data_IF_614699402791
#
_entry.id   IF_614699402791
#
_cell.length_a   1.000
_cell.length_b   1.000
_cell.length_c   1.000
_cell.angle_alpha   90.00
_cell.angle_beta   90.00
_cell.angle_gamma   90.00
#
_symmetry.space_group_name_H-M   'P 1'
#
loop_
_entity.id
_entity.type
_entity.pdbx_description
1 polymer ?
#
# COMPACT_ATOMS: atom_id res chain seq x y z
N UNK A 1 7.63 13.85 -11.65
CA UNK A 1 7.86 13.30 -11.02
C UNK A 1 7.26 12.82 -10.13
N UNK A 2 7.88 12.02 -9.05
CA UNK A 2 6.91 10.70 -7.97
C UNK A 2 7.01 11.80 -6.86
N UNK A 3 5.83 11.24 -6.28
CA UNK A 3 5.81 11.92 -4.98
C UNK A 3 5.29 10.97 -3.94
N UNK A 4 6.01 10.04 -3.05
CA UNK A 4 6.39 9.12 -2.15
C UNK A 4 6.02 9.52 -0.60
N UNK A 5 5.87 11.00 -0.33
CA UNK A 5 6.20 11.50 0.79
C UNK A 5 4.87 10.82 2.02
N UNK A 6 4.85 10.49 2.75
CA UNK A 6 4.42 10.77 3.87
C UNK A 6 4.55 10.60 5.31
N UNK A 7 3.92 11.37 6.46
CA UNK A 7 4.00 12.06 7.41
C UNK A 7 3.12 10.96 8.46
N UNK A 8 2.43 9.56 7.91
CA UNK A 8 1.42 9.17 8.50
C UNK A 8 0.06 9.88 9.13
N UNK A 9 -0.31 9.58 9.73
CA UNK A 9 -1.44 10.84 10.23
C UNK A 9 -1.12 12.52 10.35
N UNK A 10 0.58 12.54 10.57
CA UNK A 10 0.25 14.24 10.48
C UNK A 10 0.19 14.83 9.03
N UNK A 11 -0.96 15.62 9.20
CA UNK A 11 -1.91 16.41 8.22
C UNK A 11 -0.96 17.49 7.31
N UNK A 12 0.07 18.33 8.37
CA UNK A 12 0.83 18.81 7.92
C UNK A 12 1.82 18.21 6.31
N UNK A 13 2.24 17.70 6.99
CA UNK A 13 3.09 16.25 5.74
C UNK A 13 2.56 15.47 4.90
N UNK A 14 1.36 14.95 5.25
CA UNK A 14 0.75 13.97 4.22
C UNK A 14 -0.54 14.80 3.78
N UNK A 15 -1.41 15.64 3.68
CA UNK A 15 -2.33 16.14 2.96
C UNK A 15 -1.48 17.47 2.53
N UNK A 16 -1.34 18.79 3.47
CA UNK A 16 -0.55 19.99 3.08
C UNK A 16 0.38 19.61 1.56
N UNK A 17 1.55 19.25 2.32
CA UNK A 17 2.49 18.93 1.87
C UNK A 17 2.35 18.26 0.48
N UNK A 18 1.40 17.61 0.09
CA UNK A 18 0.74 16.92 -1.09
C UNK A 18 0.30 17.95 -2.23
N UNK A 19 -0.63 18.68 -1.64
CA UNK A 19 -1.47 19.93 -2.14
C UNK A 19 -0.56 20.83 -2.63
N UNK A 20 0.73 21.37 -1.82
CA UNK A 20 1.42 22.96 -1.66
C UNK A 20 2.57 22.01 -3.07
N UNK A 21 3.06 20.87 -2.91
CA UNK A 21 3.17 20.07 -4.54
C UNK A 21 2.54 19.79 -5.72
N UNK A 22 1.45 19.61 -5.59
CA UNK A 22 0.68 19.64 -7.17
C UNK A 22 0.54 21.11 -6.97
N UNK A 23 0.49 22.29 -6.74
CA UNK A 23 0.43 23.19 -6.93
C UNK A 23 1.69 23.61 -7.45
N UNK A 24 2.82 23.57 -6.77
CA UNK A 24 4.52 24.09 -7.71
C UNK A 24 4.63 23.73 -8.93
N UNK A 25 3.96 21.71 -8.93
CA UNK A 25 4.07 21.08 -10.27
C UNK A 25 3.47 20.93 -11.65
N UNK A 26 2.08 22.17 -11.00
CA UNK A 26 1.13 22.55 -11.78
C UNK A 26 1.28 23.83 -12.42
N UNK A 27 1.68 24.56 -11.81
CA UNK A 27 2.74 26.10 -12.08
C UNK A 27 4.15 25.74 -13.12
N UNK A 28 4.70 24.89 -13.05
CA UNK A 28 5.49 24.58 -14.13
C UNK A 28 5.80 23.44 -14.82
N UNK A 29 4.30 22.93 -15.02
CA UNK A 29 4.26 22.47 -16.27
C UNK A 29 4.92 20.69 -16.06
N UNK A 30 5.24 20.56 -15.10
CA UNK A 30 5.67 18.94 -14.32
C UNK A 30 5.08 18.17 -13.75
N UNK A 31 4.88 16.67 -15.06
CA UNK A 31 3.84 15.73 -14.07
C UNK A 31 4.39 15.32 -12.84
N UNK A 32 2.88 14.96 -12.64
CA UNK A 32 2.94 14.58 -11.24
C UNK A 32 2.65 12.82 -11.08
N UNK A 33 3.32 11.92 -10.29
CA UNK A 33 2.70 10.69 -10.05
C UNK A 33 2.32 10.98 -8.05
N UNK A 34 1.47 10.81 -7.81
CA UNK A 34 1.59 10.63 -6.42
C UNK A 34 0.55 9.39 -6.03
N UNK A 35 1.91 8.92 -5.05
CA UNK A 35 1.45 7.85 -4.37
C UNK A 35 0.41 7.86 -3.41
N UNK A 36 -0.56 7.35 -2.96
CA UNK A 36 -1.36 6.95 -2.28
C UNK A 36 -1.54 5.83 -1.28
N UNK A 37 -2.92 5.78 -0.86
CA UNK A 37 -2.80 4.39 0.30
C UNK A 37 -4.05 3.66 0.09
N UNK A 38 -4.27 2.14 0.20
CA UNK A 38 -5.54 1.58 0.82
C UNK A 38 -6.49 2.46 1.90
N UNK A 39 -5.76 2.70 2.87
CA UNK A 39 -6.27 3.41 3.72
C UNK A 39 -6.98 4.50 3.73
N UNK A 40 -7.49 5.01 2.46
CA UNK A 40 -8.45 5.66 2.25
C UNK A 40 -10.14 5.20 2.06
N UNK A 41 -10.12 3.68 2.12
CA UNK A 41 -11.06 3.03 2.01
C UNK A 41 -11.45 2.34 3.76
N UNK A 42 -13.11 2.41 3.56
CA UNK A 42 -13.03 1.94 5.06
C UNK A 42 -13.78 0.48 5.19
N UNK A 43 -13.46 -0.40 4.66
CA UNK A 43 -14.26 -2.00 4.09
C UNK A 43 -15.17 -2.27 4.31
N UNK A 44 -15.98 -1.07 4.37
CA UNK A 44 -17.74 -1.50 4.91
C UNK A 44 -18.46 -1.47 4.01
N UNK A 45 -19.07 -2.45 3.75
CA UNK A 45 -20.25 -2.92 2.33
C UNK A 45 -19.66 -3.36 1.48
N UNK A 46 -18.73 -3.42 1.11
CA UNK A 46 -17.64 -4.31 0.09
C UNK A 46 -15.69 -4.40 0.24
N UNK A 47 -15.58 -5.25 0.16
CA UNK A 47 -14.14 -5.55 0.58
C UNK A 47 -13.09 -5.38 -1.32
N UNK A 48 -13.23 -5.83 -1.62
CA UNK A 48 -13.05 -5.41 -3.16
C UNK A 48 -12.93 -3.64 -3.98
N UNK A 49 -12.26 -3.12 -4.02
CA UNK A 49 -12.13 -1.53 -4.07
C UNK A 49 -11.30 -1.61 -5.54
N UNK A 50 -12.48 -0.87 -6.68
CA UNK A 50 -11.34 -0.61 -7.94
C UNK A 50 -11.26 0.38 -8.04
N UNK A 51 -10.79 1.19 -9.21
CA UNK A 51 -10.21 2.45 -9.21
C UNK A 51 -10.91 3.68 -9.36
N UNK A 52 -12.38 3.10 -9.64
CA UNK A 52 -13.66 4.20 -10.07
C UNK A 52 -14.42 4.05 -8.39
N UNK A 53 -13.71 3.39 -7.27
CA UNK A 53 -14.58 3.59 -6.12
C UNK A 53 -13.97 5.44 -5.17
N UNK A 54 -14.72 5.61 -4.76
CA UNK A 54 -14.51 7.09 -4.13
C UNK A 54 -13.82 6.89 -2.64
N UNK A 55 -12.86 7.29 -2.12
CA UNK A 55 -12.25 7.62 -0.90
C UNK A 55 -13.48 7.68 0.18
N UNK A 56 -13.65 6.49 1.60
CA UNK A 56 -14.38 6.73 2.83
C UNK A 56 -13.74 6.61 3.60
N UNK A 57 -12.59 7.20 4.02
CA UNK A 57 -11.24 6.72 5.03
C UNK A 57 -12.17 6.78 6.62
N UNK A 58 -11.67 5.89 7.72
CA UNK A 58 -12.15 5.70 8.87
C UNK A 58 -10.77 6.16 9.91
N UNK A 59 -9.70 6.40 8.85
CA UNK A 59 -8.53 6.59 10.02
C UNK A 59 -7.69 8.39 9.52
N UNK A 60 -7.73 9.41 10.41
CA UNK A 60 -6.45 10.08 10.32
C UNK A 60 -5.77 10.29 8.94
N UNK A 61 -4.99 9.08 9.28
CA UNK A 61 -3.83 9.21 7.91
C UNK A 61 -5.02 8.60 6.40
N UNK A 62 -5.90 8.12 6.53
CA UNK A 62 -6.63 7.34 5.12
C UNK A 62 -7.25 8.97 4.81
N UNK A 63 -7.93 9.71 5.85
CA UNK A 63 -8.43 10.93 5.34
C UNK A 63 -7.24 12.01 5.17
N UNK A 64 -6.21 12.30 5.63
CA UNK A 64 -5.00 13.20 4.49
C UNK A 64 -4.81 12.75 3.52
N UNK A 65 -4.29 10.86 3.38
CA UNK A 65 -4.40 10.65 2.18
C UNK A 65 -5.55 11.32 1.09
N UNK A 66 -6.85 10.83 0.93
CA UNK A 66 -7.92 11.22 0.48
C UNK A 66 -8.07 12.88 0.35
N UNK A 67 -7.82 13.39 1.13
CA UNK A 67 -7.31 15.21 0.45
C UNK A 67 -6.92 15.37 -0.27
N UNK A 68 -4.94 14.66 -0.33
CA UNK A 68 -4.22 14.79 -0.76
C UNK A 68 -4.48 14.29 -2.65
N UNK A 69 -5.28 13.37 -2.50
CA UNK A 69 -5.84 13.21 -3.81
C UNK A 69 -7.21 13.90 -4.41
N UNK A 70 -7.97 14.19 -3.78
CA UNK A 70 -8.67 15.52 -4.00
C UNK A 70 -7.62 16.41 -5.03
N UNK A 71 -7.03 16.93 -3.78
CA UNK A 71 -6.46 17.95 -4.55
C UNK A 71 -5.59 17.94 -5.47
N UNK A 72 -4.79 16.69 -5.78
CA UNK A 72 -3.57 16.34 -7.15
C UNK A 72 -4.44 16.56 -7.95
N UNK A 73 -5.34 15.63 -8.09
CA UNK A 73 -6.38 15.54 -9.30
C UNK A 73 -7.03 16.95 -9.62
N UNK A 74 -7.64 18.13 -8.86
CA UNK A 74 -8.16 18.88 -8.87
C UNK A 74 -7.06 19.88 -9.61
N UNK A 75 -5.86 20.23 -9.36
CA UNK A 75 -4.49 20.81 -9.56
C UNK A 75 -4.01 20.62 -10.59
N UNK A 76 -4.00 19.55 -10.95
CA UNK A 76 -3.12 18.46 -11.81
C UNK A 76 -3.92 17.58 -12.54
N UNK A 77 -4.72 17.63 -13.70
CA UNK A 77 -5.77 16.91 -14.34
C UNK A 77 -5.27 16.04 -14.61
N UNK A 78 -3.43 15.96 -15.58
CA UNK A 78 -2.34 15.00 -15.85
C UNK A 78 -1.91 14.39 -14.93
N UNK A 79 -1.95 14.66 -13.98
CA UNK A 79 -0.97 13.64 -12.68
C UNK A 79 -1.85 11.63 -13.30
N UNK A 80 -1.12 11.27 -12.57
CA UNK A 80 -1.58 10.22 -12.15
C UNK A 80 -1.66 9.95 -10.82
N UNK A 81 -2.54 9.16 -9.69
CA UNK A 81 -3.09 9.09 -8.29
C UNK A 81 -2.60 7.21 -8.27
N UNK A 82 -1.79 6.99 -7.59
CA UNK A 82 -1.08 5.46 -7.72
C UNK A 82 -1.71 5.11 -6.10
N UNK A 83 -2.59 4.45 -5.91
CA UNK A 83 -2.97 3.51 -4.64
C UNK A 83 -2.38 2.63 -4.53
N UNK A 84 -1.51 2.25 -3.64
CA UNK A 84 -0.83 1.22 -3.17
C UNK A 84 -1.53 0.45 -1.78
N UNK A 85 -1.43 -0.69 -1.46
CA UNK A 85 -1.08 -1.34 -0.44
C UNK A 85 -0.36 -1.37 0.64
N UNK A 86 0.23 -2.92 1.22
CA UNK A 86 1.53 -2.88 1.77
C UNK A 86 2.49 -3.18 1.26
N UNK A 87 3.56 -2.41 1.71
CA UNK A 87 4.84 -2.39 0.61
C UNK A 87 5.78 -3.80 1.57
N UNK A 88 6.30 -4.61 0.92
CA UNK A 88 7.12 -5.40 1.36
C UNK A 88 7.99 -5.53 0.63
N UNK A 89 9.75 -5.86 0.91
CA UNK A 89 10.75 -5.60 0.70
C UNK A 89 11.40 -6.79 0.79
N UNK A 90 12.63 -6.46 1.20
CA UNK A 90 13.54 -7.85 1.41
C UNK A 90 14.42 -7.86 2.76
N UNK A 91 13.55 -8.10 3.60
CA UNK A 91 13.54 -7.34 5.22
C UNK A 91 13.79 -6.10 5.95
N UNK A 92 13.53 -4.83 4.77
CA UNK A 92 13.95 -3.32 5.57
C UNK A 92 12.49 -3.00 5.18
N UNK A 93 11.05 -3.47 5.39
CA UNK A 93 10.07 -2.71 5.63
C UNK A 93 9.83 -3.06 7.14
N UNK A 94 8.45 -1.78 8.19
CA UNK A 94 8.37 -1.99 8.60
C UNK A 94 7.55 -3.25 9.11
N UNK A 95 6.78 -3.70 8.48
CA UNK A 95 5.94 -5.06 8.14
C UNK A 95 6.92 -6.35 8.61
N UNK A 96 7.79 -6.41 8.20
CA UNK A 96 8.89 -7.16 8.16
C UNK A 96 9.89 -7.21 9.53
N UNK A 97 9.97 -5.89 10.08
CA UNK A 97 10.66 -5.77 11.19
C UNK A 97 9.87 -6.44 12.11
N UNK A 98 8.08 -6.47 12.02
CA UNK A 98 7.62 -6.21 13.05
C UNK A 98 7.42 -7.98 13.42
N UNK A 99 7.14 -8.80 12.01
CA UNK A 99 7.46 -10.08 12.68
C UNK A 99 8.54 -10.83 12.57
N UNK A 100 9.73 -10.36 12.11
CA UNK A 100 10.77 -10.37 13.16
C UNK A 100 10.72 -10.42 14.65
N UNK A 101 10.21 -9.19 14.86
CA UNK A 101 10.56 -8.65 16.89
C UNK A 101 9.89 -9.51 16.91
N UNK A 102 8.41 -10.08 16.43
CA UNK A 102 7.14 -10.91 17.49
C UNK A 102 7.93 -12.50 17.73
N UNK A 103 8.42 -12.57 16.43
CA UNK A 103 9.20 -14.27 16.72
C UNK A 103 10.04 -14.35 17.47
N UNK A 104 10.57 -13.48 17.32
CA UNK A 104 12.33 -13.21 18.59
C UNK A 104 12.03 -13.19 19.89
N UNK A 105 10.10 -12.65 20.29
CA UNK A 105 9.71 -12.39 21.56
C UNK A 105 10.39 -11.56 21.84
N UNK A 106 11.18 -10.16 21.26
CA UNK A 106 11.22 -8.81 21.18
C UNK A 106 10.55 -7.59 21.52
N UNK A 107 9.41 -8.12 21.33
CA UNK A 107 7.82 -6.87 20.98
C UNK A 107 6.60 -7.60 21.45
N UNK A 108 6.01 -7.31 22.13
CA UNK A 108 4.39 -7.91 22.50
C UNK A 108 3.48 -7.31 21.51
N UNK A 109 2.88 -8.19 21.11
CA UNK A 109 1.72 -7.78 20.12
C UNK A 109 1.13 -8.86 19.56
N UNK A 110 0.96 -8.71 18.83
CA UNK A 110 -0.29 -10.18 17.52
C UNK A 110 -0.20 -9.45 16.09
N UNK A 111 -0.42 -10.68 15.50
CA UNK A 111 -0.91 -10.47 13.93
C UNK A 111 -2.17 -10.31 13.68
N UNK A 112 -3.20 -9.62 13.10
CA UNK A 112 -4.79 -9.83 13.21
C UNK A 112 -4.95 -11.01 12.13
N UNK A 113 -5.58 -11.54 12.03
CA UNK A 113 -6.37 -12.70 11.23
C UNK A 113 -7.48 -12.19 10.41
N UNK A 114 -7.99 -10.97 10.58
CA UNK A 114 -9.26 -10.59 10.04
C UNK A 114 -8.51 -8.75 9.76
N UNK A 115 -7.70 -8.60 9.54
CA UNK A 115 -6.95 -7.17 8.91
C UNK A 115 -6.39 -8.10 7.36
N UNK A 116 -7.26 -7.44 6.46
CA UNK A 116 -7.20 -8.04 5.14
C UNK A 116 -6.53 -6.94 4.15
N UNK A 117 -5.41 -7.13 3.08
CA UNK A 117 -4.68 -6.28 2.06
C UNK A 117 -4.10 -6.99 1.29
N UNK A 118 -4.11 -6.10 0.55
CA UNK A 118 -3.31 -6.64 -0.74
C UNK A 118 -1.58 -6.34 -1.19
N UNK A 119 -0.32 -6.84 -0.36
CA UNK A 119 0.58 -6.67 -0.42
C UNK A 119 1.21 -6.18 -1.83
N UNK A 120 1.85 -5.72 -1.78
CA UNK A 120 3.05 -5.13 -3.19
C UNK A 120 4.33 -5.13 -2.47
N UNK A 121 5.15 -5.60 -3.56
CA UNK A 121 6.53 -6.05 -3.76
C UNK A 121 7.05 -4.57 -3.92
N UNK A 122 8.46 -4.02 -3.01
CA UNK A 122 8.56 -2.95 -3.41
C UNK A 122 9.38 -2.48 -4.90
N UNK A 123 10.01 -3.55 -5.13
CA UNK A 123 10.47 -3.85 -6.79
C UNK A 123 9.41 -3.59 -7.82
N UNK A 124 8.21 -4.22 -7.50
CA UNK A 124 7.11 -3.80 -8.22
C UNK A 124 6.58 -2.55 -8.72
N UNK A 125 6.42 -2.44 -7.22
CA UNK A 125 5.98 -0.88 -6.82
C UNK A 125 6.47 0.63 -7.71
N UNK A 126 8.14 0.39 -7.66
CA UNK A 126 8.38 1.38 -8.01
C UNK A 126 9.14 0.95 -9.50
N UNK A 127 9.27 -0.20 -10.32
CA UNK A 127 8.71 -0.57 -11.73
C UNK A 127 7.69 -0.16 -11.81
N UNK A 128 6.00 0.07 -11.31
CA UNK A 128 5.23 0.43 -11.96
C UNK A 128 4.87 2.10 -12.12
N UNK A 129 5.70 2.54 -11.12
CA UNK A 129 5.55 4.14 -10.57
C UNK A 129 6.59 4.15 -11.79
N UNK A 130 7.53 3.85 -12.12
CA UNK A 130 8.40 4.43 -13.03
C UNK A 130 8.05 4.27 -14.48
N UNK A 131 7.23 3.23 -14.95
CA UNK A 131 6.52 2.76 -15.96
C UNK A 131 5.63 3.81 -16.30
N UNK A 132 4.45 4.39 -15.37
CA UNK A 132 3.49 4.74 -14.77
C UNK A 132 4.03 6.70 -15.41
N UNK A 133 5.05 6.93 -14.95
CA UNK A 133 6.17 8.25 -14.62
C UNK A 133 6.39 8.36 -16.48
N UNK A 134 6.80 7.25 -17.25
CA UNK A 134 7.11 7.33 -18.48
C UNK A 134 6.12 7.51 -19.16
N UNK A 135 5.09 6.82 -19.02
CA UNK A 135 3.86 6.49 -20.37
C UNK A 135 3.17 7.41 -20.79
N UNK A 136 3.10 8.62 -19.40
CA UNK A 136 2.43 9.71 -19.87
C UNK A 136 0.98 9.61 -19.13
N UNK A 137 0.17 8.38 -18.65
CA UNK A 137 -1.03 8.00 -18.49
C UNK A 137 -1.79 8.75 -16.93
N UNK A 138 -2.66 9.37 -17.11
CA UNK A 138 -3.19 10.32 -16.13
C UNK A 138 -3.98 9.45 -15.37
N UNK A 139 -4.69 9.81 -14.21
CA UNK A 139 -5.93 8.95 -13.71
C UNK A 139 -5.58 8.31 -12.59
N UNK A 140 -6.07 7.39 -12.23
CA UNK A 140 -6.29 6.82 -10.83
C UNK A 140 -5.93 4.96 -11.20
N UNK A 141 -4.57 4.25 -10.23
CA UNK A 141 -4.18 3.39 -10.95
C UNK A 141 -4.40 2.56 -9.08
N UNK A 142 -4.12 1.11 -9.36
CA UNK A 142 -4.20 0.06 -8.11
C UNK A 142 -2.79 -0.46 -8.23
N UNK A 143 -1.92 -0.04 -7.61
CA UNK A 143 0.15 -0.84 -7.10
C UNK A 143 -0.74 -1.81 -6.20
N UNK A 144 -1.31 -2.74 -6.08
CA UNK A 144 -1.01 -4.14 -5.19
C UNK A 144 -1.15 -5.21 -5.88
N UNK A 145 -0.55 -6.33 -5.20
CA UNK A 145 -0.54 -7.34 -5.65
C UNK A 145 -1.96 -8.46 -5.62
N UNK A 146 -2.32 -9.35 -6.79
CA UNK A 146 -3.20 -9.55 -6.43
C UNK A 146 -4.25 -10.71 -5.37
N UNK A 147 -2.93 -11.08 -4.51
CA UNK A 147 -3.44 -11.83 -3.57
C UNK A 147 -3.88 -11.41 -2.10
N UNK A 148 -5.05 -11.26 -1.74
CA UNK A 148 -5.89 -10.85 -0.61
C UNK A 148 -5.47 -11.57 0.89
N UNK A 149 -4.23 -11.34 1.39
CA UNK A 149 -3.68 -12.17 2.79
C UNK A 149 -4.44 -11.26 4.09
N UNK A 150 -3.98 -11.81 5.13
CA UNK A 150 -4.50 -11.42 6.72
C UNK A 150 -2.85 -10.73 7.41
N UNK A 151 -3.04 -10.31 7.96
CA UNK A 151 -1.68 -9.44 8.21
C UNK A 151 -0.89 -10.76 9.19
N UNK A 152 -1.91 -11.86 9.88
CA UNK A 152 -1.52 -13.00 10.02
C UNK A 152 -0.78 -13.65 9.19
N UNK A 153 -1.34 -14.19 8.22
CA UNK A 153 -0.98 -14.87 7.00
C UNK A 153 0.14 -14.22 6.43
N UNK A 154 0.62 -12.96 6.40
CA UNK A 154 1.25 -12.21 5.42
C UNK A 154 2.46 -12.42 6.81
N UNK A 155 2.50 -12.44 8.15
CA UNK A 155 3.29 -12.85 8.91
C UNK A 155 4.09 -14.12 8.70
N UNK A 156 3.02 -15.10 8.33
CA UNK A 156 3.56 -16.62 8.49
C UNK A 156 4.21 -16.36 7.01
N UNK A 157 4.00 -16.08 6.11
CA UNK A 157 4.68 -16.05 4.61
C UNK A 157 6.39 -15.07 4.93
N UNK A 158 6.14 -14.29 5.51
CA UNK A 158 7.91 -13.85 5.73
C UNK A 158 8.24 -14.76 6.64
N UNK A 159 7.70 -15.22 8.05
CA UNK A 159 8.41 -16.14 8.73
C UNK A 159 9.44 -17.48 7.79
N UNK A 160 8.28 -18.18 7.06
CA UNK A 160 8.82 -18.98 5.72
C UNK A 160 10.55 -18.42 5.38
N UNK A 161 9.67 -17.45 4.76
CA UNK A 161 10.41 -16.70 3.73
C UNK A 161 12.13 -16.25 4.12
N UNK A 162 12.09 -16.03 5.21
CA UNK A 162 13.30 -15.73 6.17
C UNK A 162 13.91 -16.41 7.48
N UNK A 163 13.16 -18.06 7.26
CA UNK A 163 13.85 -18.98 8.03
C UNK A 163 13.60 -18.58 9.61
N UNK A 164 12.40 -18.22 9.98
CA UNK A 164 11.93 -18.47 11.34
C UNK A 164 10.95 -19.34 11.66
N UNK A 165 10.46 -19.81 12.80
CA UNK A 165 9.08 -20.50 12.94
C UNK A 165 8.32 -19.44 12.99
N UNK A 166 7.20 -19.91 12.11
CA UNK A 166 5.46 -19.21 11.81
C UNK A 166 4.92 -19.43 13.17
N UNK A 167 4.97 -20.72 13.80
CA UNK A 167 4.03 -21.02 15.28
C UNK A 167 4.15 -19.83 16.22
N UNK A 168 5.35 -19.62 15.92
CA UNK A 168 5.94 -18.24 16.94
C UNK A 168 5.56 -17.35 17.17
N UNK A 169 4.33 -16.79 16.07
CA UNK A 169 3.77 -15.58 15.82
C UNK A 169 2.35 -15.57 15.99
N UNK A 170 2.19 -15.02 17.15
CA UNK A 170 0.81 -14.42 18.59
C UNK A 170 -0.50 -13.82 17.33
N UNK A 171 -1.27 -14.52 17.31
CA UNK A 171 -2.69 -13.87 16.67
C UNK A 171 -3.68 -13.31 17.25
N UNK A 172 -4.03 -12.62 16.97
CA UNK A 172 -5.51 -12.07 17.63
C UNK A 172 -6.44 -11.57 16.16
N UNK A 173 -7.58 -11.14 16.68
CA UNK A 173 -8.39 -10.58 15.86
C UNK A 173 -8.76 -8.97 16.23
N UNK A 174 -8.50 -8.24 15.17
CA UNK A 174 -8.52 -6.79 15.17
C UNK A 174 -9.98 -6.39 15.50
N UNK A 175 -11.26 -6.78 15.02
CA UNK A 175 -12.27 -6.73 15.17
C UNK A 175 -12.48 -6.72 16.62
N UNK A 176 -11.63 -7.65 17.92
CA UNK A 176 -11.95 -7.61 18.92
C UNK A 176 -11.29 -6.22 19.78
N UNK A 177 -10.49 -5.43 19.10
CA UNK A 177 -10.22 -4.18 19.72
C UNK A 177 -10.68 -3.10 19.65
N UNK A 178 -10.45 -1.67 19.74
CA UNK A 178 -11.02 -0.60 19.61
C UNK A 178 -9.94 0.50 18.37
N UNK A 179 -9.17 -0.38 17.73
CA UNK A 179 -8.41 -0.10 16.83
C UNK A 179 -9.01 0.81 15.39
N UNK A 180 -8.38 1.93 15.14
CA UNK A 180 -9.59 2.16 14.10
C UNK A 180 -8.90 1.48 12.66
N UNK A 181 -10.21 1.65 11.81
CA UNK A 181 -9.46 1.65 10.45
C UNK A 181 -10.38 0.72 9.79
N UNK A 182 -10.65 -0.31 8.33
CA UNK A 182 -10.77 -1.05 7.76
C UNK A 182 -10.14 -2.38 8.10
N UNK A 183 -11.13 -3.11 8.29
CA UNK A 183 -10.85 -4.69 8.64
C UNK A 183 -10.26 -5.39 7.32
N UNK A 184 -11.10 -5.42 6.16
CA UNK A 184 -11.08 -6.18 5.17
C UNK A 184 -11.19 -4.75 3.86
N UNK A 185 -9.74 -4.59 3.15
CA UNK A 185 -9.76 -4.08 2.23
C UNK A 185 -8.86 -4.40 0.67
N UNK A 186 -9.59 -4.69 -0.64
CA UNK A 186 -8.55 -5.40 -1.06
C UNK A 186 -8.67 -4.38 -2.31
N UNK A 187 -7.80 -4.10 -3.05
CA UNK A 187 -7.66 -3.68 -4.21
C UNK A 187 -7.94 -4.45 -5.33
N UNK A 188 -8.75 -3.68 -5.82
CA UNK A 188 -8.27 -4.53 -7.26
C UNK A 188 -6.97 -3.84 -8.32
N UNK A 189 -6.43 -4.49 -8.83
CA UNK A 189 -5.59 -4.14 -9.60
C UNK A 189 -5.93 -4.27 -11.18
N UNK A 190 -6.81 -5.22 -11.39
CA UNK A 190 -6.89 -5.53 -12.61
C UNK A 190 -7.16 -4.44 -13.55
N UNK A 191 -7.46 -3.41 -13.58
CA UNK A 191 -7.36 -2.74 -15.32
C UNK A 191 -6.25 -1.95 -14.71
N UNK A 192 -5.60 -1.95 -13.87
CA UNK A 192 -3.94 -1.12 -13.92
C UNK A 192 -3.08 -2.38 -14.64
N UNK A 193 -3.41 -3.69 -14.25
CA UNK A 193 -2.41 -4.26 -14.73
C UNK A 193 -2.95 -4.45 -16.19
N UNK A 194 -3.76 -4.38 -16.87
CA UNK A 194 -3.94 -4.77 -18.13
C UNK A 194 -3.28 -3.05 -18.57
N UNK A 195 -2.95 -2.41 -17.98
CA UNK A 195 -2.25 -0.38 -18.43
C UNK A 195 -0.62 -1.23 -18.51
N UNK A 196 0.01 -1.89 -17.83
CA UNK A 196 1.23 -1.82 -17.26
C UNK A 196 1.80 -3.11 -17.59
N UNK A 197 3.09 -2.67 -18.08
CA UNK A 197 3.80 -4.02 -18.56
C UNK A 197 4.63 -4.63 -17.12
N UNK A 198 4.85 -4.00 -16.49
CA UNK A 198 5.30 -4.65 -14.82
C UNK A 198 4.21 -5.20 -14.15
N UNK A 199 4.90 -6.73 -14.24
CA UNK A 199 4.06 -7.44 -13.32
C UNK A 199 4.07 -7.18 -11.66
N UNK A 200 2.14 -6.58 -11.12
CA UNK A 200 2.73 -6.99 -9.90
C UNK A 200 2.57 -8.34 -9.09
N UNK A 201 3.19 -8.65 -8.63
CA UNK A 201 2.98 -10.05 -8.21
C UNK A 201 2.45 -10.07 -6.94
N UNK A 202 1.82 -11.39 -6.34
CA UNK A 202 0.89 -11.70 -5.32
C UNK A 202 2.04 -11.92 -4.32
N UNK A 203 1.36 -11.94 -3.06
CA UNK A 203 2.65 -12.35 -1.82
C UNK A 203 2.81 -13.63 -1.37
N UNK A 204 1.99 -14.33 -2.45
CA UNK A 204 2.20 -15.99 -1.80
C UNK A 204 3.41 -16.39 -3.09
N UNK A 205 3.94 -15.40 -4.52
CA UNK A 205 4.85 -15.54 -5.35
C UNK A 205 5.94 -15.12 -4.73
N UNK A 206 5.74 -13.66 -4.62
CA UNK A 206 7.14 -13.22 -3.66
C UNK A 206 7.87 -13.70 -2.43
N UNK A 207 6.82 -13.96 -1.67
CA UNK A 207 6.94 -14.92 -0.58
C UNK A 207 7.52 -16.04 -0.54
N UNK A 208 7.15 -16.81 -1.69
CA UNK A 208 8.09 -17.79 -1.86
C UNK A 208 9.43 -17.81 -1.86
N UNK A 209 9.90 -18.75 -0.92
CA UNK A 209 11.68 -18.82 -1.07
C UNK A 209 11.94 -19.25 -2.43
N UNK A 210 11.57 -19.39 -3.68
CA UNK A 210 11.88 -19.10 -4.75
C UNK A 210 12.95 -18.29 -5.30
N UNK A 211 12.99 -16.97 -4.78
CA UNK A 211 13.67 -15.82 -4.88
C UNK A 211 15.16 -15.98 -5.45
N UNK A 212 15.24 -16.09 -6.96
CA UNK A 212 16.21 -15.75 -8.13
C UNK A 212 17.00 -14.61 -7.11
N UNK A 213 18.13 -15.20 -6.75
CA UNK A 213 19.60 -14.64 -6.39
C UNK A 213 19.95 -13.49 -7.21
N UNK A 214 20.38 -12.20 -6.95
CA UNK A 214 20.46 -11.26 -7.60
C UNK A 214 21.62 -11.06 -8.69
N UNK A 215 21.14 -11.12 -9.90
CA UNK A 215 21.58 -11.03 -11.08
C UNK A 215 23.39 -10.28 -11.01
#
# INVERSE_FOLDING_TARGET
MINATSGGADWEVTAEGAIRLAQATAERGIRLVHVSSDAIFSGRGRHWYDESCLPDPLTPYGAAKATAETAVRLLCPGAAVARTSLIIGEGGSEHERLVHALAAGARQGALFTDDVRCPVHVRDLAAALWEITRSGAAGVFHLAGPDAVSRHELGELIARRDGLDPARLPSARRSDTDLPGGLDVRLDSSATQQRLHTRLRGAHEFLSGNGVGPP
#
